data_IF_765984492925
#
_entry.id   IF_765984492925
#
_cell.length_a   1.000
_cell.length_b   1.000
_cell.length_c   1.000
_cell.angle_alpha   90.00
_cell.angle_beta   90.00
_cell.angle_gamma   90.00
#
_symmetry.space_group_name_H-M   'P 1'
#
loop_
_entity.id
_entity.type
_entity.pdbx_description
1 polymer ?
#
# COMPACT_ATOMS: atom_id res chain seq x y z
N UNK A 1 53.36 -13.24 31.99
CA UNK A 1 53.41 -11.55 30.87
C UNK A 1 52.07 -12.03 29.57
N UNK A 2 52.34 -13.07 29.32
CA UNK A 2 51.97 -13.56 27.83
C UNK A 2 50.70 -13.78 27.98
N UNK A 3 49.78 -14.43 29.19
CA UNK A 3 48.41 -14.74 29.69
C UNK A 3 47.54 -13.52 29.71
N UNK A 4 47.86 -12.56 30.02
CA UNK A 4 47.43 -10.98 30.41
C UNK A 4 46.50 -10.30 28.61
N UNK A 5 47.86 -10.47 27.59
CA UNK A 5 47.20 -9.94 26.26
C UNK A 5 46.64 -10.78 25.66
N UNK A 6 46.32 -12.49 25.93
CA UNK A 6 45.77 -13.15 25.29
C UNK A 6 44.32 -13.14 25.30
N UNK A 7 43.94 -12.51 26.63
CA UNK A 7 42.44 -12.46 27.62
C UNK A 7 41.87 -11.19 27.09
N UNK A 8 43.30 -9.64 26.81
CA UNK A 8 42.43 -8.45 26.55
C UNK A 8 42.36 -8.42 24.77
N UNK A 9 43.13 -9.69 23.74
CA UNK A 9 42.76 -9.42 22.75
C UNK A 9 41.33 -10.54 21.93
N UNK A 10 41.15 -11.60 22.95
CA UNK A 10 39.85 -11.69 22.64
C UNK A 10 38.50 -11.02 23.04
N UNK A 11 38.39 -10.32 23.97
CA UNK A 11 37.59 -9.24 24.33
C UNK A 11 37.42 -8.18 23.67
N UNK A 12 38.59 -7.84 22.61
CA UNK A 12 38.44 -6.99 21.84
C UNK A 12 37.62 -7.43 20.59
N UNK A 13 38.14 -8.80 20.11
CA UNK A 13 37.42 -9.06 19.34
C UNK A 13 35.64 -9.59 19.41
N UNK A 14 35.28 -10.01 20.38
CA UNK A 14 34.23 -10.42 21.13
C UNK A 14 33.22 -8.84 20.81
N UNK A 15 33.99 -7.40 21.68
CA UNK A 15 33.01 -6.21 21.18
C UNK A 15 33.41 -5.74 19.65
N UNK A 16 33.61 -6.53 18.60
CA UNK A 16 33.62 -6.07 17.34
C UNK A 16 32.38 -6.63 16.51
N UNK A 17 32.08 -8.15 17.16
CA UNK A 17 31.21 -8.76 16.61
C UNK A 17 29.92 -8.48 16.74
N UNK A 18 29.76 -7.92 18.14
CA UNK A 18 28.65 -6.88 19.01
C UNK A 18 28.20 -5.65 18.21
N UNK A 19 29.21 -4.68 17.57
CA UNK A 19 29.15 -3.88 16.60
C UNK A 19 28.52 -4.17 14.81
N UNK A 20 28.96 -5.20 14.67
CA UNK A 20 28.48 -5.78 13.52
C UNK A 20 27.20 -6.26 13.11
N UNK A 21 26.16 -5.33 14.37
CA UNK A 21 24.79 -5.63 14.20
C UNK A 21 24.02 -4.72 12.84
N UNK A 22 24.09 -5.13 11.63
CA UNK A 22 23.60 -5.03 10.27
C UNK A 22 22.47 -3.75 11.00
N UNK A 23 23.01 -2.54 10.42
CA UNK A 23 22.41 -1.18 10.22
C UNK A 23 21.88 -1.41 8.59
N UNK A 24 20.82 -2.81 8.98
CA UNK A 24 20.31 -2.22 7.50
C UNK A 24 18.77 -1.78 7.91
N UNK A 25 19.06 -0.54 7.48
CA UNK A 25 17.98 0.07 7.79
C UNK A 25 16.40 -0.32 6.78
N UNK A 26 15.03 -0.65 8.38
CA UNK A 26 14.12 -1.39 7.36
C UNK A 26 13.55 -0.34 6.61
N UNK A 27 13.26 -1.17 5.42
CA UNK A 27 12.01 0.11 4.64
C UNK A 27 10.87 -0.01 5.37
N UNK A 28 9.80 1.12 5.11
CA UNK A 28 8.75 1.31 5.89
C UNK A 28 7.70 0.46 4.93
N UNK A 29 7.35 -0.10 6.27
CA UNK A 29 6.27 -1.53 5.97
C UNK A 29 5.15 -1.19 5.94
N UNK A 30 4.08 -1.27 4.83
CA UNK A 30 2.88 -0.83 4.50
C UNK A 30 1.72 -1.72 3.89
N UNK A 31 0.62 -2.33 5.12
CA UNK A 31 -0.04 -2.80 4.61
C UNK A 31 -1.28 -2.28 4.09
N UNK A 32 -2.22 -2.19 3.01
CA UNK A 32 -3.13 -1.70 2.68
C UNK A 32 -4.54 -2.47 2.41
N UNK A 33 -5.57 -2.07 2.78
CA UNK A 33 -6.76 -2.89 2.87
C UNK A 33 -7.50 -2.40 2.07
N UNK A 34 -8.21 -2.64 0.72
CA UNK A 34 -8.82 -1.48 0.29
C UNK A 34 -10.40 -2.04 0.50
N UNK A 35 -11.37 -1.15 0.27
CA UNK A 35 -12.37 -1.84 0.77
C UNK A 35 -13.44 -0.83 -0.40
N UNK A 36 -14.38 -1.33 -1.29
CA UNK A 36 -15.24 -0.44 -2.54
C UNK A 36 -16.71 -1.11 -2.34
N UNK A 37 -17.67 0.23 -2.64
CA UNK A 37 -18.91 0.08 -2.14
C UNK A 37 -19.37 0.90 -3.14
N UNK A 38 -20.55 0.11 -4.02
CA UNK A 38 -21.13 0.80 -5.08
C UNK A 38 -22.51 2.21 -4.74
N UNK A 39 -21.65 3.15 -5.39
CA UNK A 39 -23.09 4.62 -4.99
C UNK A 39 -23.90 5.30 -5.73
N UNK A 40 -23.59 5.00 -7.11
CA UNK A 40 -24.53 5.25 -8.41
C UNK A 40 -24.01 4.40 -9.36
N UNK A 41 -25.43 4.10 -10.38
CA UNK A 41 -25.23 3.50 -11.41
C UNK A 41 -25.85 4.35 -13.03
N UNK A 42 -25.85 5.04 -13.37
CA UNK A 42 -26.16 6.25 -15.11
C UNK A 42 -26.16 4.91 -16.25
N UNK A 43 -27.02 4.54 -16.48
CA UNK A 43 -27.47 3.88 -17.64
C UNK A 43 -27.42 4.74 -18.77
N UNK A 44 -27.29 5.85 -18.80
CA UNK A 44 -27.13 6.72 -20.04
C UNK A 44 -25.86 6.60 -20.33
N UNK A 45 -24.88 6.45 -19.58
CA UNK A 45 -23.19 6.59 -20.11
C UNK A 45 -23.05 5.13 -19.56
N UNK A 46 -23.77 3.98 -19.24
CA UNK A 46 -23.10 2.78 -18.97
C UNK A 46 -21.97 3.27 -17.59
N UNK A 47 -21.98 4.21 -16.75
CA UNK A 47 -21.09 4.42 -15.57
C UNK A 47 -21.55 3.87 -14.41
N UNK A 48 -20.59 3.12 -13.43
CA UNK A 48 -21.13 3.16 -12.11
C UNK A 48 -19.65 3.78 -11.19
N UNK A 49 -20.15 4.69 -10.46
CA UNK A 49 -19.52 5.73 -9.22
C UNK A 49 -19.19 4.68 -7.84
N UNK A 50 -18.28 4.14 -7.66
CA UNK A 50 -18.00 3.46 -6.44
C UNK A 50 -17.04 4.57 -5.39
N UNK A 51 -17.30 4.27 -3.89
CA UNK A 51 -16.83 4.97 -2.92
C UNK A 51 -15.65 3.79 -2.66
N UNK A 52 -14.06 4.19 -2.63
CA UNK A 52 -13.03 3.67 -2.59
C UNK A 52 -12.42 3.96 -1.37
N UNK A 53 -12.59 3.02 0.01
CA UNK A 53 -11.79 3.47 1.36
C UNK A 53 -10.70 2.61 1.34
N UNK A 54 -9.25 3.07 1.47
CA UNK A 54 -8.45 2.50 1.65
C UNK A 54 -7.79 2.43 3.03
N UNK A 55 -7.62 1.58 3.95
CA UNK A 55 -7.03 1.07 4.77
C UNK A 55 -5.73 1.32 5.29
N UNK A 56 -4.76 1.84 5.45
CA UNK A 56 -3.01 1.70 5.63
C UNK A 56 -2.92 1.66 6.75
N UNK A 57 -1.81 0.79 6.98
CA UNK A 57 -1.35 0.50 8.01
C UNK A 57 0.50 0.57 7.99
N UNK A 58 0.89 1.22 8.54
CA UNK A 58 2.36 1.11 8.82
C UNK A 58 2.92 0.43 9.96
N UNK A 59 2.93 -0.98 9.70
CA UNK A 59 3.59 -2.09 10.05
C UNK A 59 5.21 -2.04 10.83
N UNK A 60 5.66 -1.27 9.83
CA UNK A 60 7.31 -1.12 9.94
C UNK A 60 7.42 -0.38 11.53
N UNK A 61 8.73 -0.47 11.90
CA UNK A 61 9.56 -0.12 12.69
C UNK A 61 9.91 1.56 12.28
N UNK A 62 9.63 1.92 11.20
CA UNK A 62 10.14 3.09 10.80
C UNK A 62 9.05 4.07 10.55
N UNK A 63 9.27 5.05 10.60
CA UNK A 63 8.13 6.18 10.04
C UNK A 63 7.93 6.18 8.69
N UNK A 64 6.87 6.25 7.58
CA UNK A 64 6.91 6.52 6.43
C UNK A 64 6.09 7.45 5.94
N UNK A 65 7.11 8.35 5.32
CA UNK A 65 6.98 10.12 4.64
C UNK A 65 6.16 10.12 3.38
N UNK A 66 5.89 10.81 3.03
CA UNK A 66 5.37 11.37 1.24
C UNK A 66 5.36 10.46 1.13
N UNK A 67 4.29 9.45 1.63
CA UNK A 67 3.32 8.12 0.91
C UNK A 67 1.97 8.85 0.07
N UNK A 68 2.15 7.85 -0.91
CA UNK A 68 1.00 8.24 -2.51
C UNK A 68 0.61 6.65 -2.50
N UNK A 69 -0.78 6.27 -2.65
CA UNK A 69 -0.85 5.09 -3.40
C UNK A 69 -1.96 5.52 -4.25
N UNK A 70 -2.06 4.60 -5.64
CA UNK A 70 -2.47 4.27 -6.61
C UNK A 70 -3.52 3.89 -6.06
N UNK A 71 -5.32 3.97 -6.22
CA UNK A 71 -6.22 2.86 -6.08
C UNK A 71 -6.77 2.65 -7.75
N UNK A 72 -7.09 1.53 -7.71
CA UNK A 72 -7.63 1.18 -9.44
C UNK A 72 -8.82 -0.01 -9.20
N UNK A 73 -9.89 1.34 -10.09
CA UNK A 73 -11.22 0.05 -10.35
C UNK A 73 -11.18 -0.14 -11.39
N UNK A 74 -11.32 -1.96 -11.48
CA UNK A 74 -11.83 -2.18 -13.03
C UNK A 74 -12.79 -3.07 -12.96
N UNK A 75 -13.06 -3.48 -14.08
CA UNK A 75 -13.98 -4.68 -14.25
C UNK A 75 -13.52 -5.84 -14.47
N UNK A 76 -13.81 -6.81 -14.10
CA UNK A 76 -13.44 -8.03 -13.56
C UNK A 76 -12.33 -8.54 -15.13
N UNK A 77 -11.19 -9.13 -15.00
CA UNK A 77 -10.35 -9.29 -15.88
C UNK A 77 -10.77 -10.57 -17.39
N UNK A 78 -11.81 -11.34 -16.05
CA UNK A 78 -12.37 -12.54 -17.12
C UNK A 78 -13.98 -11.89 -17.74
N UNK A 79 -13.69 -10.87 -18.02
CA UNK A 79 -14.76 -10.12 -18.36
C UNK A 79 -14.26 -9.89 -20.19
N UNK A 80 -14.94 -10.13 -21.08
CA UNK A 80 -14.81 -9.82 -22.57
C UNK A 80 -14.02 -8.35 -22.84
N UNK A 81 -14.49 -7.77 -21.89
CA UNK A 81 -13.66 -5.98 -22.50
C UNK A 81 -12.79 -5.79 -20.79
N UNK A 82 -11.67 -5.65 -20.53
CA UNK A 82 -11.33 -4.71 -19.31
C UNK A 82 -11.45 -3.16 -19.76
N UNK A 83 -12.15 -2.76 -18.66
CA UNK A 83 -12.12 -0.94 -18.07
C UNK A 83 -11.76 -0.73 -16.96
N UNK A 84 -10.93 0.00 -16.37
CA UNK A 84 -10.48 0.56 -15.54
C UNK A 84 -10.35 2.52 -15.37
N UNK A 85 -10.27 2.19 -14.49
CA UNK A 85 -10.20 4.08 -13.63
C UNK A 85 -9.42 3.90 -12.40
N UNK A 86 -8.36 4.80 -12.40
CA UNK A 86 -7.36 5.30 -11.20
C UNK A 86 -7.22 6.46 -10.77
N UNK A 87 -7.06 6.62 -9.63
CA UNK A 87 -6.51 7.63 -8.55
C UNK A 87 -5.59 7.70 -7.83
N UNK A 88 -4.79 8.82 -7.55
CA UNK A 88 -3.80 8.75 -6.43
C UNK A 88 -4.41 9.76 -5.65
N UNK A 89 -3.96 9.06 -4.68
CA UNK A 89 -4.28 9.21 -2.73
C UNK A 89 -2.88 9.66 -2.28
N UNK A 90 -2.71 10.99 -1.74
CA UNK A 90 -2.05 11.59 -1.29
C UNK A 90 -2.32 11.37 0.48
N UNK A 91 -1.59 10.75 1.21
CA UNK A 91 -1.67 9.96 3.13
C UNK A 91 -0.35 10.92 3.85
N UNK A 92 0.76 11.31 2.85
CA UNK A 92 1.29 12.09 3.88
C UNK A 92 2.31 11.09 4.70
N UNK A 93 2.83 11.60 5.71
CA UNK A 93 3.53 10.86 6.87
C UNK A 93 2.40 9.87 7.59
N UNK A 94 2.92 8.87 7.66
CA UNK A 94 2.30 7.37 8.78
C UNK A 94 3.49 7.35 9.62
N UNK A 95 3.18 7.14 10.92
CA UNK A 95 4.18 7.45 11.95
C UNK A 95 4.21 5.52 11.87
N UNK A 96 5.25 4.85 12.56
CA UNK A 96 5.34 3.73 12.52
C UNK A 96 4.58 2.92 13.70
N UNK A 97 3.74 1.93 13.69
CA UNK A 97 2.89 1.28 14.00
C UNK A 97 1.50 1.84 14.13
N UNK A 98 1.06 2.60 13.61
CA UNK A 98 -0.25 3.66 12.82
C UNK A 98 -0.58 3.04 11.63
N UNK A 99 -2.16 3.53 12.14
CA UNK A 99 -3.03 3.59 11.30
C UNK A 99 -3.97 4.39 10.54
N UNK A 100 -4.49 4.50 9.17
CA UNK A 100 -4.88 5.98 8.64
C UNK A 100 -6.17 5.28 7.51
N UNK A 101 -6.90 6.03 7.34
CA UNK A 101 -8.04 5.55 6.23
C UNK A 101 -7.81 6.57 5.16
N UNK A 102 -8.23 6.81 4.26
CA UNK A 102 -8.41 7.69 3.01
C UNK A 102 -9.43 6.91 2.15
N UNK A 103 -10.58 7.71 1.26
CA UNK A 103 -11.81 7.77 0.48
C UNK A 103 -11.51 8.55 -0.80
N UNK A 104 -11.90 7.78 -1.65
CA UNK A 104 -12.29 8.62 -2.97
C UNK A 104 -13.46 8.38 -3.45
N UNK A 105 -14.21 9.05 -4.11
CA UNK A 105 -15.04 8.35 -5.46
C UNK A 105 -14.77 8.20 -6.67
N UNK A 106 -14.89 7.25 -7.51
CA UNK A 106 -14.02 6.69 -8.57
C UNK A 106 -15.20 6.19 -9.37
N UNK A 107 -15.64 7.08 -10.46
CA UNK A 107 -16.97 6.53 -11.38
C UNK A 107 -15.92 5.44 -12.85
N UNK A 108 -16.19 4.42 -13.03
CA UNK A 108 -15.76 3.78 -14.17
C UNK A 108 -16.93 3.43 -15.06
N UNK A 109 -16.53 3.97 -16.49
CA UNK A 109 -17.36 3.95 -17.68
C UNK A 109 -16.72 2.58 -17.99
N UNK A 110 -18.15 1.89 -18.92
CA UNK A 110 -17.74 0.55 -18.97
C UNK A 110 -18.81 -0.14 -20.54
N UNK A 111 -19.25 -0.54 -21.35
CA UNK A 111 -19.70 -1.31 -22.03
C UNK A 111 -21.04 -1.29 -21.64
N UNK A 112 -22.21 -1.61 -22.11
CA UNK A 112 -23.56 -2.04 -21.79
C UNK A 112 -23.60 -3.22 -21.36
N UNK A 113 -22.73 -4.61 -21.78
CA UNK A 113 -23.19 -5.81 -21.30
C UNK A 113 -22.28 -5.95 -19.69
N UNK A 114 -20.92 -5.46 -19.44
CA UNK A 114 -20.34 -4.80 -18.43
C UNK A 114 -21.13 -4.55 -17.16
N UNK A 115 -22.06 -3.42 -17.61
CA UNK A 115 -22.62 -2.65 -16.50
C UNK A 115 -23.99 -3.13 -16.20
N UNK A 116 -24.56 -4.07 -17.53
CA UNK A 116 -25.42 -4.64 -16.51
C UNK A 116 -25.07 -5.94 -16.06
N UNK A 117 -24.02 -6.70 -15.85
CA UNK A 117 -23.27 -7.73 -14.68
C UNK A 117 -22.95 -6.90 -13.98
N UNK A 118 -22.57 -5.98 -13.78
CA UNK A 118 -21.90 -4.87 -12.20
C UNK A 118 -22.91 -4.42 -11.99
N UNK A 119 -23.75 -4.05 -12.66
CA UNK A 119 -25.04 -2.82 -11.93
C UNK A 119 -26.22 -4.17 -10.70
N UNK A 120 -26.54 -5.15 -11.64
CA UNK A 120 -27.05 -5.84 -11.26
C UNK A 120 -26.52 -7.04 -9.82
N UNK A 121 -24.97 -6.66 -9.55
CA UNK A 121 -24.30 -7.88 -8.62
C UNK A 121 -24.15 -8.87 -9.24
N UNK A 122 -24.71 -9.42 -10.81
CA UNK A 122 -23.92 -10.39 -10.69
C UNK A 122 -22.49 -10.91 -10.71
N UNK A 123 -21.65 -9.48 -10.86
CA UNK A 123 -20.05 -10.07 -11.18
C UNK A 123 -20.46 -8.16 -10.37
N UNK A 124 -18.65 -8.07 -9.12
CA UNK A 124 -18.27 -6.91 -8.46
C UNK A 124 -17.07 -6.06 -9.64
N UNK A 125 -17.35 -5.30 -9.43
CA UNK A 125 -16.06 -4.28 -9.54
C UNK A 125 -14.40 -4.94 -8.89
N UNK A 126 -13.68 -4.80 -9.55
CA UNK A 126 -12.09 -5.46 -8.45
C UNK A 126 -11.73 -4.14 -8.39
N UNK A 127 -11.04 -3.80 -7.28
CA UNK A 127 -10.09 -2.62 -6.27
C UNK A 127 -8.90 -3.18 -6.42
N UNK A 128 -7.57 -2.77 -6.71
CA UNK A 128 -6.42 -2.76 -6.64
C UNK A 128 -5.98 -1.73 -6.41
N UNK A 129 -4.54 -2.24 -5.49
CA UNK A 129 -3.71 -0.87 -4.97
C UNK A 129 -2.24 -0.86 -4.89
N UNK A 130 -1.49 0.20 -4.97
CA UNK A 130 -0.13 -0.21 -5.46
C UNK A 130 0.04 1.06 -4.12
N UNK A 131 1.60 1.24 -3.37
CA UNK A 131 1.80 2.28 -2.94
C UNK A 131 2.94 2.50 -4.52
N UNK A 132 2.65 4.10 -4.87
CA UNK A 132 3.33 4.49 -5.76
C UNK A 132 4.32 5.57 -5.15
N UNK A 133 4.68 5.81 -4.04
CA UNK A 133 5.85 6.68 -3.28
C UNK A 133 5.66 6.53 -2.10
N UNK A 134 6.97 6.00 -1.55
CA UNK A 134 7.20 6.23 -0.13
C UNK A 134 8.33 6.32 0.29
N UNK A 135 8.94 7.56 1.56
CA UNK A 135 10.44 8.00 1.74
C UNK A 135 10.70 7.26 3.08
N UNK A 136 11.35 6.89 3.28
CA UNK A 136 11.72 6.82 4.64
C UNK A 136 12.98 8.23 5.49
N UNK A 137 13.15 8.38 6.76
CA UNK A 137 14.14 9.38 7.06
C UNK A 137 14.80 8.44 7.23
N UNK A 138 15.94 8.29 6.46
CA UNK A 138 17.63 7.96 6.52
C UNK A 138 18.17 8.87 7.33
N UNK A 139 18.32 8.87 8.77
CA UNK A 139 19.05 9.97 9.12
C UNK A 139 20.03 8.69 9.49
N UNK A 140 21.36 9.05 9.04
CA UNK A 140 22.95 8.89 9.16
C UNK A 140 23.18 9.11 10.24
#
# INVERSE_FOLDING_TARGET
MTKISLVLLLLLFTGYILCAGCSSYATPELTIVPTITQVNAIPETNTITYDVNLMIENTGSNNAYNVEIMALVSTPKDLPEYRFTHENIHIGTLEKHTSTSAGRQMSLEMTPDNYRRLSSGERQAEVETRVIKVSSNVMG
#
